data_IF_734266737914
#
_entry.id   IF_734266737914
#
_cell.length_a   1.000
_cell.length_b   1.000
_cell.length_c   1.000
_cell.angle_alpha   90.00
_cell.angle_beta   90.00
_cell.angle_gamma   90.00
#
_symmetry.space_group_name_H-M   'P 1'
#
loop_
_entity.id
_entity.type
_entity.pdbx_description
1 polymer ?
#
# COMPACT_ATOMS: atom_id res chain seq x y z
N UNK A 1 32.51 7.23 -0.13
CA UNK A 1 32.37 6.48 1.78
C UNK A 1 32.12 5.22 1.35
N UNK A 2 32.83 4.60 2.19
CA UNK A 2 32.88 3.17 2.00
C UNK A 2 31.61 2.42 3.48
N UNK A 3 30.76 2.18 2.73
CA UNK A 3 29.79 1.14 3.44
C UNK A 3 30.11 0.12 3.78
N UNK A 4 30.44 -0.27 4.55
CA UNK A 4 30.53 -2.17 5.35
C UNK A 4 29.92 -2.42 5.07
N UNK A 5 29.27 -4.37 4.59
CA UNK A 5 28.42 -5.07 4.64
C UNK A 5 27.79 -5.22 5.82
N UNK A 6 26.80 -5.39 6.71
CA UNK A 6 26.16 -5.51 8.03
C UNK A 6 26.29 -7.21 8.35
N UNK A 7 27.50 -7.93 7.75
CA UNK A 7 26.86 -9.17 7.65
C UNK A 7 28.16 -10.46 8.56
N UNK A 8 28.78 -9.10 9.65
CA UNK A 8 30.18 -10.02 10.38
C UNK A 8 29.80 -9.16 11.80
N UNK A 9 28.72 -9.78 12.51
CA UNK A 9 28.66 -10.02 13.85
C UNK A 9 28.13 -11.53 14.15
N UNK A 10 28.38 -12.30 14.88
CA UNK A 10 28.05 -13.54 15.54
C UNK A 10 28.01 -15.26 14.26
N UNK A 11 29.48 -15.52 14.51
CA UNK A 11 29.89 -17.14 14.46
C UNK A 11 31.03 -17.16 15.15
N UNK A 12 30.72 -18.01 16.47
CA UNK A 12 31.27 -18.79 17.03
C UNK A 12 30.22 -19.21 18.44
N UNK A 13 30.02 -20.27 19.45
CA UNK A 13 30.86 -21.40 19.08
C UNK A 13 29.75 -22.73 19.23
N UNK A 14 29.46 -23.74 18.68
CA UNK A 14 29.89 -25.18 19.81
C UNK A 14 29.71 -26.50 18.75
N UNK A 15 30.83 -26.79 18.22
CA UNK A 15 31.25 -28.74 18.51
C UNK A 15 30.13 -29.57 18.90
N UNK A 16 29.67 -30.73 18.34
CA UNK A 16 30.17 -31.99 18.71
C UNK A 16 29.42 -32.76 19.61
N UNK A 17 28.69 -33.57 19.71
CA UNK A 17 28.93 -35.03 20.17
C UNK A 17 28.16 -35.86 19.13
N UNK A 18 28.72 -37.49 19.18
CA UNK A 18 28.73 -38.34 17.97
C UNK A 18 28.25 -39.66 19.56
N UNK A 19 28.06 -40.43 18.69
CA UNK A 19 27.95 -42.12 19.45
C UNK A 19 26.37 -42.33 20.11
N UNK A 20 25.55 -43.81 19.94
CA UNK A 20 26.24 -44.24 19.34
C UNK A 20 25.34 -45.76 19.65
N UNK A 21 24.54 -46.55 18.85
CA UNK A 21 23.91 -47.96 19.70
C UNK A 21 23.08 -48.88 18.72
N UNK A 22 23.92 -49.73 18.54
CA UNK A 22 23.00 -50.91 17.88
C UNK A 22 22.17 -51.69 18.51
N UNK A 23 21.49 -52.60 18.89
CA UNK A 23 20.53 -53.66 17.22
C UNK A 23 20.28 -54.79 18.24
N UNK A 24 18.80 -55.46 17.26
CA UNK A 24 18.37 -56.58 17.49
C UNK A 24 17.30 -56.90 18.45
N UNK A 25 16.45 -57.61 18.32
CA UNK A 25 15.96 -58.83 18.85
C UNK A 25 13.77 -59.24 19.01
N UNK A 26 13.81 -60.02 18.04
CA UNK A 26 12.43 -60.28 18.27
C UNK A 26 11.88 -61.50 19.12
N UNK A 27 11.01 -61.15 19.51
CA UNK A 27 9.36 -62.71 19.11
C UNK A 27 8.26 -62.25 19.84
N UNK A 28 7.48 -62.45 18.89
CA UNK A 28 6.08 -62.95 19.02
C UNK A 28 5.80 -63.97 20.02
N UNK A 29 4.90 -63.30 21.21
CA UNK A 29 3.60 -64.43 21.47
C UNK A 29 2.15 -64.13 21.46
N UNK A 30 1.44 -64.36 20.40
CA UNK A 30 0.06 -63.93 20.50
C UNK A 30 -0.96 -64.62 21.57
N UNK A 31 -2.26 -63.92 22.29
CA UNK A 31 -2.90 -64.58 22.32
C UNK A 31 -4.16 -63.51 22.25
N UNK A 32 -5.68 -63.66 22.14
CA UNK A 32 -7.11 -63.59 21.98
C UNK A 32 -7.86 -62.29 22.92
N UNK A 33 -8.50 -61.95 21.60
CA UNK A 33 -9.53 -61.46 21.58
C UNK A 33 -10.28 -60.44 22.74
N UNK A 34 -10.09 -59.59 23.27
CA UNK A 34 -11.71 -58.99 23.64
C UNK A 34 -11.93 -57.36 22.80
N UNK A 35 -13.19 -57.80 22.36
CA UNK A 35 -13.99 -56.46 21.83
C UNK A 35 -14.95 -56.28 22.23
N UNK A 36 -13.60 -54.86 22.96
CA UNK A 36 -14.16 -53.50 24.12
C UNK A 36 -15.00 -52.54 22.98
N UNK A 37 -16.13 -52.29 23.35
CA UNK A 37 -16.61 -51.55 22.44
C UNK A 37 -16.67 -50.28 22.97
N UNK A 38 -15.28 -49.97 22.92
CA UNK A 38 -14.69 -48.34 23.87
C UNK A 38 -15.63 -47.22 22.98
N UNK A 39 -15.81 -46.07 23.68
CA UNK A 39 -16.78 -45.03 23.08
C UNK A 39 -16.31 -44.52 21.84
N UNK A 40 -16.74 -44.51 20.41
CA UNK A 40 -16.08 -44.12 19.43
C UNK A 40 -16.63 -41.98 19.49
N UNK A 41 -17.53 -41.75 20.09
CA UNK A 41 -17.27 -40.39 20.64
C UNK A 41 -16.16 -39.35 21.08
N UNK A 42 -15.28 -40.39 21.79
CA UNK A 42 -14.27 -39.17 21.93
C UNK A 42 -13.24 -38.65 21.93
N UNK A 43 -12.96 -38.70 20.49
CA UNK A 43 -11.99 -38.66 19.01
C UNK A 43 -12.32 -37.51 18.32
N UNK A 44 -14.00 -37.99 17.93
CA UNK A 44 -14.57 -36.92 16.95
C UNK A 44 -14.47 -35.24 18.42
N UNK A 45 -15.40 -35.47 19.71
CA UNK A 45 -14.95 -34.37 20.23
C UNK A 45 -13.89 -33.56 20.26
N UNK A 46 -12.76 -34.38 20.23
CA UNK A 46 -11.79 -34.01 21.06
C UNK A 46 -10.74 -32.92 20.08
N UNK A 47 -11.18 -33.46 18.27
CA UNK A 47 -10.79 -32.76 17.39
C UNK A 47 -11.70 -31.72 17.26
N UNK A 48 -12.69 -32.01 17.32
CA UNK A 48 -13.67 -30.64 17.19
C UNK A 48 -13.33 -29.49 18.06
N UNK A 49 -12.81 -29.47 19.71
CA UNK A 49 -12.51 -28.94 20.43
C UNK A 49 -11.39 -28.23 20.27
N UNK A 50 -10.01 -28.66 19.58
CA UNK A 50 -8.71 -28.65 19.44
C UNK A 50 -9.14 -27.35 17.89
N UNK A 51 -9.82 -27.63 16.82
CA UNK A 51 -10.27 -26.81 15.80
C UNK A 51 -10.86 -25.57 16.51
N UNK A 52 -11.96 -25.65 17.04
CA UNK A 52 -12.57 -24.62 17.98
C UNK A 52 -11.21 -23.97 19.33
N UNK A 53 -10.52 -24.22 19.93
CA UNK A 53 -9.39 -23.56 20.27
C UNK A 53 -8.55 -22.77 19.16
N UNK A 54 -8.52 -23.40 18.37
CA UNK A 54 -6.86 -23.56 17.15
C UNK A 54 -7.80 -21.89 16.48
N UNK A 55 -8.76 -22.10 16.05
CA UNK A 55 -9.45 -20.66 15.63
C UNK A 55 -9.46 -19.28 16.59
N UNK A 56 -10.14 -19.75 17.94
CA UNK A 56 -9.74 -18.89 18.84
C UNK A 56 -8.65 -18.09 18.77
N UNK A 57 -7.25 -19.24 18.91
CA UNK A 57 -6.27 -18.72 19.28
C UNK A 57 -5.61 -17.62 17.87
N UNK A 58 -6.08 -18.29 16.87
CA UNK A 58 -5.60 -17.25 15.52
C UNK A 58 -6.43 -16.18 15.63
N UNK A 59 -7.74 -16.26 15.88
CA UNK A 59 -8.42 -14.82 16.04
C UNK A 59 -7.68 -13.65 17.10
N UNK A 60 -7.29 -14.09 18.28
CA UNK A 60 -6.40 -12.86 19.16
C UNK A 60 -4.99 -13.21 19.00
N UNK A 61 -4.43 -13.94 17.98
CA UNK A 61 -3.02 -13.80 17.02
C UNK A 61 -3.49 -12.42 16.33
N UNK A 62 -4.53 -12.27 15.51
CA UNK A 62 -5.14 -11.36 14.31
C UNK A 62 -5.55 -10.15 15.36
N UNK A 63 -5.71 -10.01 16.42
CA UNK A 63 -5.56 -8.64 16.98
C UNK A 63 -4.47 -8.01 17.82
N UNK A 64 -3.79 -9.34 17.86
CA UNK A 64 -2.06 -9.04 18.20
C UNK A 64 -1.37 -8.34 17.32
N UNK A 65 -1.98 -9.17 16.45
CA UNK A 65 -0.87 -8.22 14.79
C UNK A 65 -1.56 -6.77 14.92
N UNK A 66 -2.77 -6.59 14.58
CA UNK A 66 -3.16 -5.22 15.16
C UNK A 66 -2.73 -4.51 15.36
N UNK A 67 -2.59 -4.70 16.54
CA UNK A 67 -2.09 -3.79 17.91
C UNK A 67 -0.41 -3.50 17.73
N UNK A 68 0.44 -4.70 17.01
CA UNK A 68 1.91 -3.94 16.56
C UNK A 68 1.91 -2.91 15.30
N UNK A 69 0.81 -3.48 14.28
CA UNK A 69 1.21 -2.87 13.39
C UNK A 69 0.41 -0.98 14.17
N UNK A 70 -0.45 -0.91 14.60
CA UNK A 70 -0.54 0.13 15.00
C UNK A 70 0.57 0.82 15.98
N UNK A 71 1.40 0.19 16.73
CA UNK A 71 2.36 0.71 17.82
C UNK A 71 3.85 0.61 17.42
N UNK A 72 3.68 0.37 15.91
CA UNK A 72 5.06 0.12 14.93
C UNK A 72 5.86 -1.03 15.83
N UNK A 73 5.16 -2.25 16.24
CA UNK A 73 5.73 -3.42 17.80
C UNK A 73 6.36 -2.83 18.67
N UNK A 74 5.63 -1.65 19.52
CA UNK A 74 6.25 -0.92 20.52
C UNK A 74 5.41 -1.19 21.29
N UNK A 75 5.55 -2.32 22.10
CA UNK A 75 6.58 -3.33 22.27
C UNK A 75 6.20 -4.47 21.38
N UNK A 76 7.11 -5.36 21.04
CA UNK A 76 6.43 -6.52 20.20
C UNK A 76 5.90 -7.42 21.35
N UNK A 77 5.09 -8.01 20.96
CA UNK A 77 4.46 -9.36 21.47
C UNK A 77 4.69 -10.46 21.52
N UNK A 78 5.95 -10.95 22.18
CA UNK A 78 6.91 -11.89 21.52
C UNK A 78 5.78 -13.21 21.61
N UNK A 79 4.90 -13.16 22.41
CA UNK A 79 4.42 -14.57 22.41
C UNK A 79 3.76 -15.01 20.95
N UNK A 80 2.96 -14.61 20.85
CA UNK A 80 2.70 -13.83 19.32
C UNK A 80 3.42 -15.08 18.45
N UNK A 81 5.16 -15.13 18.47
CA UNK A 81 6.05 -15.77 17.88
C UNK A 81 6.46 -17.48 18.33
N UNK A 82 6.20 -17.96 17.24
CA UNK A 82 6.97 -19.52 17.77
C UNK A 82 8.45 -19.10 18.16
N UNK A 83 9.17 -19.82 19.05
CA UNK A 83 10.43 -19.68 19.59
C UNK A 83 11.62 -19.55 18.08
N UNK A 84 11.42 -20.40 17.37
CA UNK A 84 11.86 -20.51 15.81
C UNK A 84 11.66 -19.92 14.45
N UNK A 85 10.70 -18.69 15.16
CA UNK A 85 10.03 -18.07 13.72
C UNK A 85 10.93 -17.47 12.49
N UNK A 86 11.42 -17.58 11.66
CA UNK A 86 11.51 -16.93 10.71
C UNK A 86 10.69 -15.72 9.98
N UNK A 87 11.71 -14.91 9.46
CA UNK A 87 11.23 -13.54 8.93
C UNK A 87 11.99 -13.42 7.64
N UNK A 88 11.16 -13.27 6.26
CA UNK A 88 12.03 -12.78 5.32
C UNK A 88 11.63 -11.76 4.34
N UNK A 89 12.14 -11.00 3.76
CA UNK A 89 11.81 -9.59 3.23
C UNK A 89 12.63 -9.91 2.08
N UNK A 90 12.54 -8.50 1.60
CA UNK A 90 13.79 -8.02 -0.29
C UNK A 90 14.55 -7.41 0.48
N UNK A 91 15.03 -6.97 1.50
CA UNK A 91 16.37 -6.83 1.92
C UNK A 91 17.02 -7.60 2.83
N UNK A 92 16.27 -8.74 3.95
CA UNK A 92 16.85 -9.55 5.21
C UNK A 92 16.40 -10.63 5.21
N UNK A 93 16.65 -11.48 6.14
CA UNK A 93 16.28 -12.53 6.51
C UNK A 93 16.72 -12.86 7.92
N UNK A 94 15.51 -13.03 8.66
CA UNK A 94 16.38 -13.43 10.37
C UNK A 94 15.30 -14.78 10.92
N UNK A 95 15.98 -15.21 11.56
CA UNK A 95 15.48 -16.30 12.57
C UNK A 95 15.74 -16.38 13.80
N UNK A 96 15.19 -16.31 15.02
CA UNK A 96 14.02 -16.45 15.78
C UNK A 96 13.45 -15.19 16.94
N UNK A 97 12.86 -15.16 17.72
CA UNK A 97 12.29 -13.99 17.91
C UNK A 97 12.89 -13.04 18.51
N UNK A 98 14.12 -13.15 19.02
CA UNK A 98 15.19 -11.83 19.51
C UNK A 98 15.68 -11.13 18.31
N UNK A 99 16.38 -12.08 17.17
CA UNK A 99 16.66 -11.62 16.14
C UNK A 99 15.51 -10.37 15.26
N UNK A 100 14.44 -11.28 15.42
CA UNK A 100 13.26 -10.33 14.89
C UNK A 100 12.73 -9.17 15.66
N UNK A 101 12.52 -8.75 16.76
CA UNK A 101 12.91 -8.01 18.21
C UNK A 101 13.72 -6.92 17.85
N UNK A 102 15.24 -6.74 17.56
CA UNK A 102 15.79 -6.38 17.34
C UNK A 102 16.18 -5.47 16.11
N UNK A 103 15.44 -5.94 14.55
CA UNK A 103 15.33 -5.75 13.63
C UNK A 103 13.95 -4.47 14.06
N UNK A 104 12.60 -5.03 14.00
CA UNK A 104 11.90 -4.42 14.84
C UNK A 104 12.16 -2.94 15.74
N UNK A 105 13.28 -3.11 16.93
CA UNK A 105 13.63 -2.38 17.69
C UNK A 105 14.43 -0.99 16.52
N UNK A 106 15.18 -1.37 15.74
CA UNK A 106 15.91 -0.92 15.04
C UNK A 106 14.99 0.40 14.08
N UNK A 107 14.21 -0.59 12.98
CA UNK A 107 13.15 0.29 12.56
C UNK A 107 11.97 1.61 13.08
N UNK A 108 11.67 0.81 14.64
CA UNK A 108 10.78 1.87 14.63
C UNK A 108 11.28 2.72 15.79
N UNK A 109 12.69 3.23 15.75
CA UNK A 109 13.15 4.02 16.39
C UNK A 109 13.08 3.88 17.54
N UNK A 110 13.58 2.87 18.45
CA UNK A 110 13.69 2.77 19.66
C UNK A 110 14.86 2.53 20.12
N UNK A 111 16.02 2.12 18.89
CA UNK A 111 17.53 1.80 19.00
C UNK A 111 18.09 3.54 18.88
N UNK A 112 19.14 3.83 19.53
CA UNK A 112 20.07 4.97 19.53
C UNK A 112 20.25 5.23 17.66
N UNK A 113 20.43 4.46 17.30
CA UNK A 113 20.63 4.07 15.37
C UNK A 113 19.55 4.73 14.95
N UNK A 114 18.49 4.25 15.28
CA UNK A 114 16.82 4.25 14.64
C UNK A 114 16.47 5.91 14.62
N UNK A 115 16.42 6.35 15.89
CA UNK A 115 16.57 7.70 15.84
C UNK A 115 17.21 8.89 15.08
N UNK A 116 18.13 8.35 14.72
CA UNK A 116 19.29 9.21 13.89
C UNK A 116 19.29 8.84 12.62
N UNK A 117 18.45 7.32 12.11
CA UNK A 117 18.45 7.34 11.13
C UNK A 117 17.25 7.73 10.13
N UNK A 118 16.50 7.59 11.22
CA UNK A 118 15.16 7.51 10.69
C UNK A 118 13.78 9.01 11.36
N UNK A 119 12.75 9.29 10.26
CA UNK A 119 11.80 10.07 11.18
C UNK A 119 10.50 9.90 10.74
N UNK A 120 9.36 9.99 11.03
CA UNK A 120 8.07 10.37 10.18
C UNK A 120 7.69 8.68 10.03
N UNK A 121 8.05 7.87 10.48
CA UNK A 121 7.65 6.40 10.81
C UNK A 121 6.48 6.32 11.22
N UNK A 122 5.57 4.76 10.16
CA UNK A 122 4.60 4.80 10.53
C UNK A 122 4.35 3.38 9.23
N UNK A 123 2.94 2.54 9.96
CA UNK A 123 2.99 0.95 9.47
C UNK A 123 1.23 1.72 9.45
N UNK A 124 0.92 1.08 8.41
CA UNK A 124 -0.63 0.85 8.46
C UNK A 124 -1.29 -0.48 7.73
N UNK A 125 -1.59 -1.44 8.88
CA UNK A 125 -2.59 -2.36 8.36
C UNK A 125 -3.89 -2.11 7.33
N UNK A 126 -3.90 -2.44 6.45
CA UNK A 126 -4.84 -1.82 5.42
C UNK A 126 -6.07 -3.27 5.74
N UNK A 127 -5.64 -4.38 6.04
CA UNK A 127 -6.38 -5.68 5.82
C UNK A 127 -5.53 -6.40 6.11
N UNK A 128 -6.81 -8.28 6.73
CA UNK A 128 -6.05 -9.56 7.62
C UNK A 128 -7.06 -10.38 6.31
N UNK A 129 -6.42 -11.32 5.91
CA UNK A 129 -6.94 -12.08 5.06
C UNK A 129 -6.66 -13.35 5.54
N UNK A 130 -7.48 -14.45 5.50
CA UNK A 130 -7.68 -16.05 5.57
C UNK A 130 -8.26 -16.01 4.92
N UNK A 131 -7.57 -17.97 4.50
CA UNK A 131 -8.28 -18.71 3.52
C UNK A 131 -9.70 -19.31 3.66
N UNK A 132 -8.88 -19.97 5.31
CA UNK A 132 -10.57 -20.42 5.90
C UNK A 132 -10.46 -20.07 7.66
N UNK A 133 -10.89 -20.34 8.58
CA UNK A 133 -10.90 -20.01 9.78
C UNK A 133 -9.77 -21.34 10.44
N UNK A 134 -9.54 -22.24 9.62
CA UNK A 134 -9.23 -23.37 10.74
C UNK A 134 -7.65 -23.31 9.42
N UNK A 135 -7.33 -22.40 8.63
CA UNK A 135 -6.37 -22.78 7.96
C UNK A 135 -5.03 -22.17 9.04
N UNK A 136 -4.09 -22.36 8.82
CA UNK A 136 -2.55 -22.10 8.91
C UNK A 136 -1.87 -21.10 8.64
N UNK A 137 -2.73 -20.46 7.41
CA UNK A 137 -1.65 -19.34 6.57
C UNK A 137 -3.10 -18.00 6.72
N UNK A 138 -2.18 -16.87 7.38
CA UNK A 138 -2.94 -15.46 7.01
C UNK A 138 -2.14 -14.57 6.21
N UNK A 139 -3.02 -13.33 5.76
CA UNK A 139 -2.08 -12.76 5.08
C UNK A 139 -2.33 -11.23 5.35
N UNK A 140 -1.77 -10.59 5.57
CA UNK A 140 -1.76 -9.26 6.26
C UNK A 140 -1.41 -7.96 4.90
N UNK A 141 -2.02 -7.22 4.70
CA UNK A 141 -1.95 -5.92 3.48
C UNK A 141 -1.14 -4.53 4.36
N UNK A 142 -0.48 -3.84 4.30
CA UNK A 142 0.05 -3.10 4.63
C UNK A 142 0.90 -1.22 3.87
N UNK A 143 1.16 -0.85 4.49
CA UNK A 143 1.97 0.26 3.97
C UNK A 143 3.08 0.80 5.00
N UNK A 144 4.32 0.82 4.61
CA UNK A 144 5.07 1.04 6.07
C UNK A 144 5.89 2.25 4.88
N UNK A 145 6.10 3.51 6.15
CA UNK A 145 7.00 4.59 5.54
C UNK A 145 7.95 5.02 6.70
N UNK A 146 8.73 5.56 6.08
CA UNK A 146 9.84 6.65 6.96
C UNK A 146 10.88 7.36 6.20
N UNK A 147 11.16 8.43 6.50
CA UNK A 147 12.26 9.57 6.53
C UNK A 147 12.96 9.20 6.57
N UNK A 148 13.97 9.11 5.59
CA UNK A 148 15.70 9.13 6.09
C UNK A 148 16.54 10.29 6.47
N UNK A 149 17.02 10.19 7.04
CA UNK A 149 17.61 11.49 8.15
C UNK A 149 19.12 12.18 7.69
N UNK A 150 19.35 11.32 7.17
CA UNK A 150 21.26 11.40 7.00
C UNK A 150 21.64 12.24 5.63
N UNK A 151 20.25 11.64 4.55
CA UNK A 151 20.55 12.87 3.20
C UNK A 151 20.17 14.16 3.27
N UNK A 152 20.60 15.06 2.96
CA UNK A 152 20.23 16.58 2.95
C UNK A 152 18.71 16.99 2.65
N UNK A 153 18.40 16.45 1.88
CA UNK A 153 16.68 16.21 1.51
C UNK A 153 15.88 15.40 1.94
N UNK A 154 16.72 14.26 2.80
CA UNK A 154 15.62 13.61 3.75
C UNK A 154 14.64 13.11 3.14
N UNK A 155 14.73 11.62 2.22
CA UNK A 155 13.83 11.29 1.47
C UNK A 155 12.65 10.72 2.09
N UNK A 156 11.66 10.95 1.78
CA UNK A 156 10.27 9.54 2.38
C UNK A 156 10.36 8.56 1.27
N UNK A 157 10.56 7.05 1.81
CA UNK A 157 10.34 6.15 1.23
C UNK A 157 8.90 5.63 1.94
N UNK A 158 8.40 4.64 0.97
CA UNK A 158 6.99 3.98 1.04
C UNK A 158 7.30 2.84 0.54
N UNK A 159 6.63 1.65 1.07
CA UNK A 159 6.52 0.17 1.02
C UNK A 159 5.41 0.25 1.28
N UNK A 160 4.54 -0.63 0.37
CA UNK A 160 3.54 -1.23 -0.12
C UNK A 160 3.39 -2.78 -0.21
N UNK A 161 2.55 -3.51 0.24
CA UNK A 161 3.44 -5.34 0.44
C UNK A 161 1.99 -6.25 0.55
N UNK A 162 2.39 -7.27 1.15
CA UNK A 162 2.14 -8.03 1.68
C UNK A 162 2.94 -8.75 2.56
N UNK A 163 2.00 -9.50 3.80
CA UNK A 163 2.64 -10.52 5.04
C UNK A 163 2.17 -11.48 4.66
N UNK A 164 2.52 -13.02 4.35
CA UNK A 164 2.06 -14.25 4.23
C UNK A 164 2.68 -14.70 5.39
N UNK A 165 1.79 -15.10 6.24
CA UNK A 165 2.47 -16.13 7.73
C UNK A 165 1.69 -17.26 7.79
N UNK A 166 2.59 -18.12 8.16
CA UNK A 166 2.27 -19.55 8.39
C UNK A 166 2.37 -19.41 9.85
N UNK A 167 1.32 -20.23 10.11
CA UNK A 167 1.13 -20.76 11.76
C UNK A 167 1.54 -21.92 12.19
N UNK A 168 2.00 -22.28 13.56
CA UNK A 168 2.38 -23.77 14.48
C UNK A 168 0.97 -24.17 14.92
N UNK A 169 0.92 -25.02 15.50
CA UNK A 169 -0.68 -25.71 16.02
C UNK A 169 -1.35 -24.75 17.25
N UNK A 170 -0.23 -23.85 17.64
CA UNK A 170 -0.59 -23.18 18.82
C UNK A 170 -1.33 -21.72 18.32
N UNK A 171 -1.54 -21.50 16.99
CA UNK A 171 -1.52 -20.70 16.36
C UNK A 171 -0.72 -18.84 16.21
N UNK A 172 0.55 -19.37 16.80
CA UNK A 172 1.73 -18.53 16.49
C UNK A 172 2.34 -18.74 15.10
N UNK A 173 2.99 -17.19 15.01
CA UNK A 173 3.76 -17.10 13.83
C UNK A 173 5.22 -18.00 13.99
N UNK A 174 4.91 -19.48 12.71
CA UNK A 174 6.14 -19.96 12.76
C UNK A 174 7.12 -19.12 11.65
N UNK A 175 6.42 -18.41 10.27
CA UNK A 175 7.03 -18.18 9.66
C UNK A 175 6.11 -16.64 8.58
N UNK A 176 7.16 -15.37 8.98
CA UNK A 176 6.62 -14.30 7.72
C UNK A 176 7.41 -14.28 6.87
N UNK A 177 6.89 -14.04 5.51
CA UNK A 177 7.25 -13.62 4.61
C UNK A 177 6.88 -12.41 3.98
N UNK A 178 7.51 -11.21 3.86
CA UNK A 178 7.33 -10.00 3.14
C UNK A 178 7.38 -9.97 1.75
N UNK A 179 6.60 -9.20 0.87
CA UNK A 179 6.27 -9.04 -0.15
C UNK A 179 6.00 -7.41 -0.33
N UNK A 180 6.82 -6.86 -1.28
CA UNK A 180 6.61 -5.90 -1.72
C UNK A 180 6.24 -5.36 -3.17
N UNK A 181 4.67 -4.58 -3.00
CA UNK A 181 4.23 -4.69 -4.59
C UNK A 181 4.98 -4.09 -5.69
N UNK A 182 6.40 -3.49 -5.44
CA UNK A 182 7.24 -2.64 -6.76
C UNK A 182 7.99 -3.79 -6.93
N UNK A 183 8.47 -4.93 -6.30
CA UNK A 183 9.02 -6.07 -6.96
C UNK A 183 8.93 -7.45 -6.96
N UNK A 184 8.43 -7.65 -6.05
CA UNK A 184 7.34 -8.80 -5.74
C UNK A 184 6.07 -9.27 -6.66
N UNK A 185 5.09 -7.74 -6.81
CA UNK A 185 3.88 -8.33 -7.35
C UNK A 185 4.51 -8.73 -9.10
N UNK A 186 4.02 -9.88 -9.51
CA UNK A 186 3.48 -10.27 -10.76
C UNK A 186 2.34 -10.53 -11.26
N UNK A 187 2.18 -10.08 -12.98
CA UNK A 187 0.81 -10.34 -13.48
C UNK A 187 0.32 -11.27 -12.88
N UNK A 188 -1.30 -11.42 -12.76
CA UNK A 188 -2.11 -12.02 -11.98
C UNK A 188 -2.56 -11.54 -10.38
N UNK A 189 -2.10 -10.91 -10.00
CA UNK A 189 -2.03 -10.43 -8.88
C UNK A 189 -1.12 -11.39 -7.57
N UNK A 190 -0.21 -11.91 -8.08
CA UNK A 190 0.57 -12.91 -7.19
C UNK A 190 1.82 -12.68 -7.05
N UNK A 191 2.35 -12.94 -6.15
CA UNK A 191 4.02 -13.09 -5.08
C UNK A 191 4.68 -13.63 -5.67
N UNK A 192 5.66 -13.38 -5.97
CA UNK A 192 6.94 -13.88 -6.26
C UNK A 192 8.36 -13.70 -5.01
N UNK A 193 8.71 -14.37 -4.47
CA UNK A 193 10.39 -13.63 -3.93
C UNK A 193 11.34 -13.05 -5.40
N UNK A 194 11.52 -11.62 -4.80
CA UNK A 194 13.10 -10.84 -5.65
C UNK A 194 14.01 -11.39 -4.76
N UNK A 195 15.10 -10.85 -5.61
CA UNK A 195 16.54 -11.39 -4.94
C UNK A 195 16.62 -9.96 -4.46
N UNK A 196 17.27 -10.16 -3.28
CA UNK A 196 17.90 -8.85 -2.56
C UNK A 196 18.60 -7.79 -2.88
N UNK A 197 19.14 -7.70 -4.10
CA UNK A 197 19.14 -6.66 -4.87
C UNK A 197 18.42 -5.67 -5.29
N UNK A 198 17.57 -6.41 -6.16
CA UNK A 198 16.49 -5.50 -6.52
C UNK A 198 15.77 -5.07 -5.51
N UNK A 199 15.38 -5.36 -4.20
CA UNK A 199 15.14 -4.79 -3.02
C UNK A 199 15.32 -3.52 -2.47
N UNK A 200 17.01 -3.68 -2.50
CA UNK A 200 17.97 -2.31 -2.25
C UNK A 200 17.95 -1.42 -3.12
N UNK A 201 18.01 -1.79 -5.13
CA UNK A 201 18.10 -1.29 -5.43
C UNK A 201 16.45 0.02 -5.59
N UNK A 202 14.97 -0.69 -5.50
CA UNK A 202 14.15 0.03 -5.23
C UNK A 202 14.16 1.05 -4.31
N UNK A 203 14.82 0.61 -2.88
CA UNK A 203 14.66 1.81 -1.53
C UNK A 203 15.66 2.51 -2.08
N UNK A 204 17.10 2.01 -2.87
CA UNK A 204 17.88 3.57 -3.95
C UNK A 204 17.28 4.28 -4.37
N UNK A 205 16.57 3.93 -5.46
CA UNK A 205 15.71 5.04 -6.36
C UNK A 205 14.72 5.53 -5.42
N UNK A 206 14.18 5.50 -4.29
CA UNK A 206 13.35 6.33 -3.26
C UNK A 206 14.30 7.24 -2.81
N UNK A 207 15.03 7.11 -2.39
CA UNK A 207 16.37 7.91 -1.84
C UNK A 207 16.79 9.23 -2.84
N UNK A 208 16.30 8.69 -3.95
CA UNK A 208 17.23 9.41 -5.25
C UNK A 208 16.56 11.02 -4.86
N UNK A 209 17.37 12.31 -5.08
CA UNK A 209 17.34 13.50 -5.45
C UNK A 209 16.03 13.97 -6.26
N UNK A 210 14.90 13.90 -5.37
CA UNK A 210 13.73 14.20 -6.27
C UNK A 210 12.84 15.84 -5.72
N UNK A 211 13.90 16.41 -6.86
CA UNK A 211 13.98 17.96 -6.73
C UNK A 211 12.40 18.20 -7.34
N UNK A 212 11.93 17.46 -8.37
CA UNK A 212 10.40 18.02 -8.76
C UNK A 212 9.30 17.56 -8.02
N UNK A 213 9.68 16.70 -7.68
CA UNK A 213 8.61 15.75 -6.38
C UNK A 213 8.39 16.75 -4.97
N UNK A 214 9.35 18.05 -4.72
CA UNK A 214 9.01 18.11 -3.27
C UNK A 214 7.87 19.57 -3.79
N UNK A 215 7.39 20.47 -4.88
CA UNK A 215 7.24 21.41 -5.07
C UNK A 215 5.54 20.55 -5.14
N UNK A 216 5.33 20.08 -6.10
CA UNK A 216 4.27 19.25 -6.67
C UNK A 216 4.00 18.13 -5.13
N UNK A 217 4.57 17.74 -4.19
CA UNK A 217 3.87 16.99 -3.47
C UNK A 217 3.01 17.82 -2.08
N UNK A 218 3.61 18.98 -1.66
CA UNK A 218 3.22 20.46 -0.87
C UNK A 218 1.69 20.52 -1.83
N UNK A 219 1.52 20.26 -2.86
CA UNK A 219 0.56 20.88 -3.90
C UNK A 219 -0.88 19.68 -3.82
N UNK A 220 -0.10 18.53 -3.37
CA UNK A 220 -1.33 16.86 -3.93
C UNK A 220 -2.77 17.19 -2.69
N UNK A 221 -3.65 16.50 -3.38
CA UNK A 221 -4.61 16.31 -2.04
C UNK A 221 -4.18 15.67 -1.54
N UNK A 222 -4.64 15.62 -0.11
CA UNK A 222 -4.07 14.47 0.98
C UNK A 222 -4.64 13.28 0.43
N UNK A 223 -3.92 12.13 0.36
CA UNK A 223 -4.02 10.64 0.21
C UNK A 223 -3.61 9.57 1.17
N UNK A 224 -4.22 8.23 1.43
CA UNK A 224 -3.76 7.32 1.84
C UNK A 224 -3.05 6.61 0.30
N UNK A 225 -1.77 6.33 0.79
CA UNK A 225 -0.90 5.12 -0.63
C UNK A 225 -1.49 3.57 -0.02
N UNK A 226 -1.88 3.06 -1.18
CA UNK A 226 -2.50 1.44 -0.66
C UNK A 226 -2.15 0.58 -1.78
N UNK A 227 -1.61 0.84 -2.53
CA UNK A 227 -0.86 0.24 -3.28
C UNK A 227 0.72 0.89 -4.16
N UNK A 228 1.87 0.89 -4.14
CA UNK A 228 3.11 1.10 -5.06
C UNK A 228 3.61 -0.42 -6.01
N UNK A 229 3.20 -0.17 -6.89
CA UNK A 229 3.45 -1.21 -8.37
C UNK A 229 4.30 -0.87 -8.77
N UNK A 230 4.81 -1.57 -9.77
CA UNK A 230 6.27 -1.23 -10.51
C UNK A 230 5.86 -0.29 -11.40
N UNK A 231 4.45 -0.15 -11.78
CA UNK A 231 3.97 0.41 -12.74
C UNK A 231 2.63 1.41 -12.62
N UNK A 232 2.26 1.38 -11.45
CA UNK A 232 1.07 2.76 -10.93
C UNK A 232 0.99 2.22 -9.46
N UNK A 233 -0.08 3.05 -9.12
CA UNK A 233 -0.10 3.38 -7.68
C UNK A 233 -1.13 3.26 -7.43
N UNK A 234 -2.03 2.87 -6.14
CA UNK A 234 -3.63 2.79 -6.05
C UNK A 234 -3.65 3.69 -4.87
N UNK A 235 -4.10 5.22 -5.09
CA UNK A 235 -4.43 6.12 -3.52
C UNK A 235 -5.60 6.16 -2.86
N UNK A 236 -6.16 6.31 -1.72
CA UNK A 236 -7.55 6.30 -1.62
C UNK A 236 -7.27 7.81 -1.00
N UNK A 237 -8.69 8.88 -1.63
CA UNK A 237 -8.66 10.59 -1.61
C UNK A 237 -9.95 10.28 -0.71
N UNK A 238 -9.84 11.09 0.05
CA UNK A 238 -10.81 11.02 1.31
C UNK A 238 -12.09 11.95 0.53
N UNK A 239 -13.45 12.00 1.05
CA UNK A 239 -14.25 13.33 0.88
C UNK A 239 -13.58 14.39 0.74
N UNK A 240 -13.71 15.09 -0.64
CA UNK A 240 -13.16 16.36 -0.99
C UNK A 240 -14.17 17.72 -1.66
N UNK A 241 -14.31 18.50 -1.33
CA UNK A 241 -15.02 19.74 -2.77
C UNK A 241 -14.09 20.10 -3.01
N UNK A 242 -14.73 20.56 -4.50
CA UNK A 242 -14.50 21.10 -6.06
C UNK A 242 -15.29 21.75 -6.77
N UNK A 243 -14.77 22.52 -7.22
CA UNK A 243 -15.39 23.65 -8.35
C UNK A 243 -15.59 22.74 -9.89
N UNK A 244 -16.66 22.18 -10.34
CA UNK A 244 -16.40 21.99 -11.67
C UNK A 244 -17.11 23.17 -12.40
N UNK A 245 -16.45 22.79 -13.69
CA UNK A 245 -16.74 23.81 -14.94
C UNK A 245 -16.70 22.77 -16.21
N UNK A 246 -17.78 22.97 -17.02
CA UNK A 246 -17.81 22.93 -17.99
C UNK A 246 -16.87 23.18 -19.27
N UNK A 247 -15.49 22.60 -19.78
CA UNK A 247 -14.84 22.48 -20.97
C UNK A 247 -15.61 22.52 -22.41
N UNK A 248 -15.17 23.78 -22.84
CA UNK A 248 -15.60 23.44 -24.65
C UNK A 248 -14.39 22.66 -25.18
N UNK A 249 -14.43 21.73 -26.46
CA UNK A 249 -13.69 20.76 -27.21
C UNK A 249 -12.13 21.55 -26.98
N UNK A 250 -11.56 20.19 -26.99
CA UNK A 250 -9.78 20.67 -27.11
C UNK A 250 -8.64 20.85 -27.94
N UNK A 251 -9.27 22.12 -29.19
CA UNK A 251 -9.25 22.88 -29.63
C UNK A 251 -7.93 23.51 -29.76
N UNK A 252 -8.23 24.06 -28.24
CA UNK A 252 -7.70 24.71 -27.82
C UNK A 252 -5.76 24.20 -26.69
N UNK A 253 -5.99 22.97 -26.50
CA UNK A 253 -5.16 21.96 -25.82
C UNK A 253 -5.39 22.13 -24.55
N UNK A 254 -3.99 21.80 -24.18
CA UNK A 254 -3.93 21.99 -22.44
C UNK A 254 -3.66 23.12 -21.76
N UNK A 255 -3.76 24.19 -22.67
CA UNK A 255 -3.53 25.62 -22.11
C UNK A 255 -4.93 26.01 -21.79
N UNK A 256 -5.63 25.64 -22.55
CA UNK A 256 -7.40 26.34 -22.72
C UNK A 256 -7.91 25.28 -20.76
N UNK A 257 -7.57 24.37 -20.76
CA UNK A 257 -7.49 23.71 -19.58
C UNK A 257 -7.06 24.74 -18.15
N UNK A 258 -6.27 24.57 -18.53
CA UNK A 258 -5.74 25.54 -17.38
C UNK A 258 -5.98 26.98 -17.69
N UNK A 259 -6.95 27.72 -18.69
CA UNK A 259 -7.48 28.62 -18.42
C UNK A 259 -8.45 28.13 -17.95
N UNK A 260 -9.62 27.45 -17.68
CA UNK A 260 -10.94 27.27 -17.67
C UNK A 260 -10.89 26.99 -16.58
N UNK A 261 -10.07 26.40 -15.84
CA UNK A 261 -9.44 25.49 -14.58
C UNK A 261 -9.36 26.94 -13.45
N UNK A 262 -8.53 27.85 -14.08
CA UNK A 262 -7.77 29.06 -13.30
C UNK A 262 -9.20 29.95 -13.52
N UNK A 263 -9.93 29.93 -14.69
CA UNK A 263 -11.18 30.72 -14.29
C UNK A 263 -12.31 30.33 -13.29
N UNK A 264 -12.78 28.88 -13.25
CA UNK A 264 -13.36 28.62 -12.11
C UNK A 264 -13.04 28.93 -10.92
N UNK A 265 -11.86 28.28 -10.15
CA UNK A 265 -11.32 28.85 -9.35
C UNK A 265 -10.68 30.18 -8.71
N UNK A 266 -10.97 31.19 -9.75
CA UNK A 266 -11.06 32.28 -9.47
C UNK A 266 -12.65 33.25 -9.12
N UNK A 267 -13.42 32.42 -10.04
CA UNK A 267 -14.78 31.99 -9.07
C UNK A 267 -15.20 31.94 -7.71
N UNK A 268 -14.40 31.20 -7.27
CA UNK A 268 -14.55 30.33 -5.72
C UNK A 268 -14.01 31.66 -4.85
N UNK A 269 -13.27 32.45 -5.20
CA UNK A 269 -12.37 33.17 -4.40
C UNK A 269 -11.40 32.72 -3.75
N UNK A 270 -10.96 31.31 -4.42
CA UNK A 270 -9.96 30.39 -3.55
C UNK A 270 -9.00 30.10 -4.09
N UNK A 271 -8.32 30.37 -5.18
CA UNK A 271 -7.25 30.33 -5.78
C UNK A 271 -6.22 32.04 -5.81
N UNK A 272 -5.33 31.51 -4.66
CA UNK A 272 -3.95 32.23 -5.03
C UNK A 272 -3.40 31.76 -5.89
N UNK A 273 -2.80 32.46 -6.79
CA UNK A 273 -1.76 32.35 -8.11
C UNK A 273 -1.31 31.25 -8.25
N UNK A 274 -0.08 31.27 -6.75
CA UNK A 274 0.39 29.86 -6.47
C UNK A 274 0.32 28.58 -5.80
N UNK A 275 -1.29 28.16 -5.67
CA UNK A 275 -1.98 27.09 -5.40
C UNK A 275 -2.23 26.18 -6.13
N UNK A 276 -1.94 24.57 -6.32
CA UNK A 276 -1.95 23.60 -7.17
C UNK A 276 -3.60 23.45 -7.45
N UNK A 277 -3.62 23.19 -8.92
CA UNK A 277 -4.50 22.96 -9.79
C UNK A 277 -4.95 21.46 -10.29
N UNK A 278 -5.52 20.57 -9.14
CA UNK A 278 -5.97 18.79 -9.61
C UNK A 278 -7.11 19.91 -10.60
N UNK A 279 -7.21 18.93 -12.31
CA UNK A 279 -8.27 19.42 -12.91
C UNK A 279 -8.31 17.80 -13.17
N UNK A 280 -9.71 17.65 -12.75
CA UNK A 280 -10.15 16.41 -13.22
C UNK A 280 -10.89 16.67 -14.81
N UNK A 281 -10.32 15.64 -15.51
CA UNK A 281 -10.88 15.53 -16.90
C UNK A 281 -10.47 14.06 -17.61
N UNK A 282 -12.34 13.96 -17.28
CA UNK A 282 -12.95 12.43 -18.03
C UNK A 282 -13.66 12.89 -19.24
N UNK A 283 -13.59 12.16 -20.58
CA UNK A 283 -14.85 12.09 -21.29
C UNK A 283 -14.33 10.20 -22.08
N UNK A 284 -14.97 9.71 -22.88
CA UNK A 284 -15.50 8.75 -23.41
C UNK A 284 -14.71 8.31 -24.60
N UNK A 285 -13.72 9.59 -24.86
CA UNK A 285 -13.12 9.51 -26.23
C UNK A 285 -11.44 10.61 -25.94
N UNK A 286 -11.18 10.77 -24.43
CA UNK A 286 -9.55 11.45 -24.22
C UNK A 286 -9.75 13.15 -24.13
N UNK A 287 -10.82 12.91 -24.52
CA UNK A 287 -11.16 14.92 -24.77
C UNK A 287 -12.03 15.60 -23.28
N UNK A 288 -10.97 16.81 -22.48
CA UNK A 288 -12.20 16.90 -21.41
C UNK A 288 -13.08 17.80 -21.63
N UNK A 289 -14.22 16.98 -20.84
CA UNK A 289 -15.36 18.23 -20.67
C UNK A 289 -16.02 18.66 -19.63
N UNK A 290 -15.28 18.12 -18.59
CA UNK A 290 -15.37 19.34 -17.36
C UNK A 290 -14.08 18.79 -17.02
N UNK A 291 -14.08 19.97 -16.18
CA UNK A 291 -12.82 20.42 -15.03
C UNK A 291 -13.32 21.01 -13.62
N UNK A 292 -12.84 19.62 -13.02
CA UNK A 292 -13.06 20.38 -11.18
C UNK A 292 -11.63 20.46 -10.87
N UNK A 293 -11.97 21.59 -9.63
CA UNK A 293 -10.47 21.95 -8.92
C UNK A 293 -11.39 22.08 -7.34
N UNK A 294 -10.16 21.19 -6.92
CA UNK A 294 -10.32 21.13 -5.40
C UNK A 294 -9.92 22.10 -4.64
N UNK A 295 -10.94 22.57 -3.47
CA UNK A 295 -10.66 23.11 -2.68
C UNK A 295 -10.21 22.88 -1.30
N UNK A 296 -9.40 23.66 -0.58
CA UNK A 296 -8.60 23.59 -0.11
C UNK A 296 -9.44 23.60 1.53
N UNK A 297 -9.92 24.82 1.91
CA UNK A 297 -11.00 25.33 2.55
C UNK A 297 -12.44 25.54 2.50
N UNK A 298 -13.22 25.45 3.17
CA UNK A 298 -14.86 25.09 2.87
C UNK A 298 -15.20 26.82 2.75
N UNK A 299 -15.85 26.80 1.44
CA UNK A 299 -16.60 28.67 1.73
C UNK A 299 -17.49 28.61 2.29
N UNK A 300 -17.73 29.86 2.21
CA UNK A 300 -18.73 30.54 3.29
C UNK A 300 -20.18 30.14 2.77
N UNK A 301 -21.28 29.61 3.43
CA UNK A 301 -22.78 29.41 2.68
C UNK A 301 -22.88 30.48 1.52
N UNK A 302 -22.83 31.44 1.97
CA UNK A 302 -22.83 32.83 0.67
C UNK A 302 -22.28 32.54 -0.38
N UNK A 303 -20.98 32.01 -0.39
CA UNK A 303 -20.43 31.68 -1.78
C UNK A 303 -20.46 30.28 -2.38
N UNK A 304 -21.36 29.24 -1.90
CA UNK A 304 -21.73 28.14 -2.60
C UNK A 304 -22.40 28.29 -3.93
N UNK A 305 -23.50 29.24 -4.43
CA UNK A 305 -23.59 29.92 -5.62
C UNK A 305 -23.29 31.05 -6.78
N UNK A 306 -22.23 30.85 -7.14
CA UNK A 306 -21.36 31.99 -8.14
C UNK A 306 -21.77 31.69 -9.08
N UNK A 307 -22.83 31.96 -10.13
CA UNK A 307 -22.95 31.77 -11.50
C UNK A 307 -22.11 33.31 -11.85
N UNK A 308 -21.44 33.43 -12.48
CA UNK A 308 -20.89 34.97 -13.16
C UNK A 308 -20.78 34.55 -14.40
N UNK A 309 -21.48 35.00 -15.58
CA UNK A 309 -21.46 35.47 -16.93
C UNK A 309 -20.48 36.12 -16.98
N UNK A 310 -19.47 35.32 -18.06
CA UNK A 310 -18.54 36.95 -18.75
C UNK A 310 -18.29 36.18 -19.92
N UNK A 311 -18.64 37.59 -21.17
CA UNK A 311 -18.88 38.00 -22.23
C UNK A 311 -19.92 37.15 -23.28
N UNK A 312 -21.07 36.58 -22.46
CA UNK A 312 -22.27 36.52 -23.16
C UNK A 312 -22.19 34.65 -23.05
N UNK A 313 -21.16 34.02 -22.48
CA UNK A 313 -21.43 32.22 -22.88
C UNK A 313 -21.23 32.47 -21.33
N UNK A 314 -22.75 31.95 -21.04
CA UNK A 314 -23.23 31.29 -19.72
C UNK A 314 -21.95 29.92 -19.58
N UNK A 315 -20.88 30.06 -18.63
CA UNK A 315 -20.21 29.22 -17.62
C UNK A 315 -20.92 28.88 -16.51
N UNK A 316 -21.78 28.05 -16.54
CA UNK A 316 -21.80 27.45 -15.06
C UNK A 316 -20.94 26.65 -14.41
N UNK A 317 -20.68 27.11 -13.30
CA UNK A 317 -19.76 26.68 -12.58
C UNK A 317 -20.60 26.03 -11.08
N UNK A 318 -19.94 24.82 -10.97
CA UNK A 318 -20.80 24.49 -9.61
C UNK A 318 -20.00 23.93 -8.50
N UNK A 319 -20.33 24.05 -7.75
CA UNK A 319 -19.64 23.18 -5.99
C UNK A 319 -20.04 21.96 -6.19
N UNK A 320 -19.22 21.05 -6.28
CA UNK A 320 -19.30 19.43 -5.96
C UNK A 320 -18.37 18.68 -5.11
N UNK A 321 -19.65 18.46 -4.14
CA UNK A 321 -18.71 17.61 -3.30
C UNK A 321 -18.52 15.81 -3.78
N UNK A 322 -17.38 15.83 -3.76
CA UNK A 322 -16.66 14.01 -4.58
C UNK A 322 -16.72 13.62 -3.02
N UNK A 323 -17.44 11.87 -3.08
CA UNK A 323 -17.23 11.25 -2.07
C UNK A 323 -15.81 10.59 -1.74
N UNK A 324 -15.32 9.68 -0.73
CA UNK A 324 -14.39 9.32 -0.97
C UNK A 324 -14.00 8.48 -1.73
N UNK A 325 -12.99 8.29 -2.87
CA UNK A 325 -12.53 7.29 -3.88
C UNK A 325 -11.08 6.29 -3.80
N UNK A 326 -11.31 5.55 -4.53
CA UNK A 326 -10.16 4.29 -4.66
C UNK A 326 -9.39 4.82 -5.74
N UNK A 327 -8.27 5.06 -6.24
CA UNK A 327 -7.80 5.61 -7.53
C UNK A 327 -6.36 4.58 -7.77
N UNK A 328 -7.01 4.22 -8.87
CA UNK A 328 -5.30 3.37 -9.55
C UNK A 328 -4.91 5.07 -10.43
N UNK A 329 -3.57 5.25 -10.00
CA UNK A 329 -2.86 6.27 -10.87
C UNK A 329 -1.68 5.65 -11.89
N UNK A 330 -1.53 6.00 -12.66
CA UNK A 330 -0.17 6.19 -13.80
C UNK A 330 0.49 7.23 -13.78
N UNK A 331 1.86 7.98 -13.65
CA UNK A 331 2.20 9.17 -14.43
C UNK A 331 2.35 9.11 -15.95
N UNK A 332 1.45 10.02 -16.50
CA UNK A 332 2.20 10.49 -18.38
C UNK A 332 3.35 11.17 -18.57
N UNK A 333 4.02 10.59 -18.73
CA UNK A 333 5.76 10.54 -19.29
C UNK A 333 5.49 11.36 -20.26
N UNK A 334 4.52 11.90 -21.19
CA UNK A 334 4.55 12.43 -22.54
C UNK A 334 3.69 14.07 -21.97
N UNK A 335 3.48 14.75 -23.36
CA UNK A 335 2.45 15.50 -23.10
C UNK A 335 0.99 15.14 -23.00
N UNK A 336 -0.12 15.58 -22.53
CA UNK A 336 -1.44 14.84 -22.33
C UNK A 336 -1.94 15.58 -24.03
N UNK A 337 -2.05 14.21 -24.75
CA UNK A 337 -2.64 14.18 -25.80
C UNK A 337 -3.69 13.01 -25.80
N UNK A 338 -4.90 13.63 -26.56
CA UNK A 338 -6.19 12.78 -26.53
C UNK A 338 -5.80 10.91 -26.29
N UNK A 339 -4.53 10.97 -27.60
CA UNK A 339 -4.29 9.28 -27.96
C UNK A 339 -3.53 8.88 -26.83
N UNK A 340 -2.67 9.83 -26.30
CA UNK A 340 -1.46 9.45 -25.41
C UNK A 340 -2.78 9.29 -23.67
N UNK A 341 -3.63 9.81 -23.90
CA UNK A 341 -4.65 9.83 -22.64
C UNK A 341 -5.00 8.31 -22.72
N UNK A 342 -6.10 8.06 -23.93
CA UNK A 342 -6.32 6.77 -24.19
C UNK A 342 -5.90 5.43 -23.89
N UNK A 343 -4.44 5.99 -25.08
CA UNK A 343 -3.58 4.69 -25.03
C UNK A 343 -3.12 4.19 -23.17
N UNK A 344 -2.54 5.30 -22.15
CA UNK A 344 -2.51 5.31 -21.22
C UNK A 344 -3.51 4.76 -20.18
N UNK A 345 -4.25 5.21 -20.64
CA UNK A 345 -5.65 4.59 -19.64
C UNK A 345 -6.03 3.54 -19.88
N UNK A 346 -5.90 2.83 -21.24
CA UNK A 346 -5.81 1.17 -21.77
C UNK A 346 -4.93 0.56 -20.92
N UNK A 347 -3.69 0.88 -21.23
CA UNK A 347 -2.56 0.39 -20.48
C UNK A 347 -2.99 0.18 -18.88
N UNK A 348 -3.05 1.27 -18.38
CA UNK A 348 -3.19 1.13 -16.84
C UNK A 348 -4.54 -0.02 -16.34
N UNK A 349 -5.92 0.35 -16.97
CA UNK A 349 -7.11 -0.44 -17.20
C UNK A 349 -6.45 -2.25 -17.12
N UNK A 350 -5.58 -2.62 -18.33
CA UNK A 350 -4.76 -3.62 -18.29
C UNK A 350 -4.27 -4.31 -17.24
N UNK A 351 -3.64 -3.28 -16.71
CA UNK A 351 -2.25 -3.69 -15.47
C UNK A 351 -3.08 -3.85 -14.08
N UNK A 352 -3.96 -2.65 -13.79
CA UNK A 352 -5.01 -2.99 -12.71
C UNK A 352 -6.04 -4.73 -12.49
N UNK A 353 -6.58 -4.82 -13.88
CA UNK A 353 -7.51 -6.03 -14.01
C UNK A 353 -6.52 -7.03 -13.97
N UNK A 354 -5.31 -7.37 -14.30
CA UNK A 354 -4.57 -8.24 -14.60
C UNK A 354 -3.90 -8.39 -13.18
N UNK A 355 -4.14 -7.40 -12.48
CA UNK A 355 -3.05 -7.62 -10.73
C UNK A 355 -5.04 -7.81 -9.79
N UNK A 356 -6.00 -8.15 -10.67
CA UNK A 356 -7.34 -8.44 -9.76
C UNK A 356 -7.81 -7.84 -9.43
N UNK A 357 -8.13 -6.56 -9.50
CA UNK A 357 -8.57 -5.29 -9.26
C UNK A 357 -9.67 -4.82 -10.47
N UNK A 358 -10.84 -3.54 -10.04
CA UNK A 358 -12.02 -3.69 -11.07
C UNK A 358 -11.92 -1.81 -11.34
N UNK A 359 -11.56 -1.49 -12.22
CA UNK A 359 -12.01 -0.12 -12.43
C UNK A 359 -13.23 -0.04 -13.09
N UNK A 360 -13.79 1.29 -12.24
CA UNK A 360 -15.04 1.65 -12.60
C UNK A 360 -15.16 1.55 -14.45
N UNK A 361 -16.75 1.76 -15.05
CA UNK A 361 -16.94 1.80 -15.87
C UNK A 361 -17.70 3.05 -16.57
N UNK A 362 -16.37 4.03 -16.35
CA UNK A 362 -16.52 5.26 -16.50
C UNK A 362 -15.28 5.40 -16.87
N UNK A 363 -14.75 7.06 -17.79
CA UNK A 363 -13.49 6.98 -18.56
C UNK A 363 -12.44 7.44 -17.34
N UNK A 364 -11.33 7.30 -17.77
CA UNK A 364 -10.23 7.70 -16.45
C UNK A 364 -10.54 9.15 -16.88
N UNK A 365 -9.63 9.71 -15.36
CA UNK A 365 -9.14 11.09 -15.49
C UNK A 365 -7.90 11.61 -15.60
N UNK A 366 -8.04 12.40 -16.17
CA UNK A 366 -6.66 13.18 -16.03
C UNK A 366 -5.98 14.17 -15.24
N UNK A 367 -5.45 13.78 -14.65
CA UNK A 367 -5.11 14.58 -13.03
C UNK A 367 -4.16 15.50 -13.42
N UNK A 368 -3.67 16.95 -13.37
CA UNK A 368 -2.77 17.88 -13.63
C UNK A 368 -2.27 18.19 -12.37
N UNK A 369 -1.13 18.45 -12.16
CA UNK A 369 -0.27 19.27 -10.91
C UNK A 369 0.49 20.02 -11.49
N UNK A 370 0.87 21.43 -11.07
CA UNK A 370 1.42 21.94 -11.63
C UNK A 370 0.37 24.09 -11.61
N UNK A 371 1.74 24.68 -12.42
CA UNK A 371 1.10 26.16 -12.09
C UNK A 371 0.50 26.33 -13.67
N UNK A 372 -0.46 26.96 -13.77
CA UNK A 372 -1.39 27.54 -15.11
C UNK A 372 -0.44 28.32 -15.68
N UNK A 373 0.61 28.91 -15.70
CA UNK A 373 1.74 29.91 -16.14
C UNK A 373 3.24 28.69 -16.67
N UNK A 374 3.22 27.67 -16.09
CA UNK A 374 4.10 26.72 -16.32
C UNK A 374 4.04 25.33 -16.74
N UNK A 375 3.52 25.40 -17.99
CA UNK A 375 3.07 23.69 -18.22
C UNK A 375 4.17 23.10 -18.62
N UNK A 376 5.67 23.20 -18.28
CA UNK A 376 6.63 22.40 -18.64
C UNK A 376 6.99 21.71 -17.26
N UNK A 377 6.62 22.52 -16.28
CA UNK A 377 6.59 21.73 -15.35
C UNK A 377 5.72 21.46 -14.47
N UNK A 378 4.90 21.17 -15.41
CA UNK A 378 3.65 20.07 -14.95
C UNK A 378 3.46 18.52 -15.02
N UNK A 379 2.96 18.05 -13.76
CA UNK A 379 3.11 16.65 -13.98
C UNK A 379 1.63 16.13 -14.22
N UNK A 380 1.94 14.96 -15.30
CA UNK A 380 0.20 14.58 -15.35
C UNK A 380 0.46 13.08 -15.03
N UNK A 381 -0.94 12.67 -14.88
CA UNK A 381 -1.58 11.59 -14.06
C UNK A 381 -2.99 11.12 -14.73
N UNK A 382 -2.36 9.32 -15.07
CA UNK A 382 -3.89 9.16 -15.44
C UNK A 382 -4.53 7.90 -14.25
N UNK A 383 -5.69 8.79 -14.18
CA UNK A 383 -6.45 7.68 -13.11
C UNK A 383 -7.96 7.29 -13.19
N UNK A 384 -7.70 6.13 -12.92
CA UNK A 384 -8.98 5.38 -12.93
C UNK A 384 -9.28 4.98 -11.60
N UNK A 385 -10.74 5.53 -11.55
CA UNK A 385 -11.67 5.15 -10.03
C UNK A 385 -11.75 3.53 -10.45
N UNK A 386 -11.70 2.70 -9.07
CA UNK A 386 -11.72 1.54 -8.71
C UNK A 386 -13.11 1.33 -7.86
N UNK A 387 -13.59 0.37 -8.30
CA UNK A 387 -14.89 0.19 -7.97
C UNK A 387 -14.83 -1.46 -7.11
N UNK A 388 -14.26 -2.36 -7.43
CA UNK A 388 -13.71 -3.21 -6.87
C UNK A 388 -12.58 -3.65 -6.17
N UNK A 389 -12.15 -3.99 -4.99
CA UNK A 389 -11.15 -3.88 -4.66
C UNK A 389 -10.51 -4.54 -3.09
N UNK A 390 -9.37 -4.81 -2.19
CA UNK A 390 -9.20 -5.42 -1.28
C UNK A 390 -9.29 -4.31 -0.13
N UNK A 391 -9.67 -3.05 -0.48
CA UNK A 391 -9.53 -2.14 0.90
C UNK A 391 -10.61 -1.17 1.01
N UNK A 392 -11.73 -2.30 0.89
CA UNK A 392 -12.75 -1.57 1.42
C UNK A 392 -13.06 -2.10 2.95
N UNK A 393 -12.11 -1.13 3.63
CA UNK A 393 -12.66 -1.15 5.08
C UNK A 393 -12.28 0.12 5.05
N UNK A 394 -13.38 0.80 5.77
CA UNK A 394 -13.60 2.29 6.77
C UNK A 394 -13.02 1.52 7.88
N UNK A 395 -12.30 1.59 8.11
CA UNK A 395 -12.26 1.70 9.87
C UNK A 395 -12.72 2.40 10.72
#
# INVERSE_FOLDING_TARGET
>A
LGLVPLSYALRSASRTSAAGGRQRGALRASRASAVDAGPQGGAADRAIHETDSFVARKAALVEGLRREYTSFFQPMEENLYAPGVTFSDPLISLEGVSAYKNNVNMLAGDSMLGKILFTDCGLVMHNVTTDSPESRTLCTRWTLQFRFKLLPWQPLAQFTGISQYTLDDEARVLRQEDFWDSINLEAGGTYKPAGKAAGLLDMLKQFGPRIERRTAARQELRHDLLRRAARYEVRRYPEYLAVGTECEPWEGGILKVFADASFAASVAKELTPQDPLIILAASDAGKPRRVRVPLRELPSASEMLVSTSLNGTDVSSRLERLPQQVVAMMPLSEKPTPEAILKSSSMLKALVEADGLKAADIPADLAIFGNAGDSERARFEIWLILEMHPWNESQ
#
